data_IF_278869018547
#
_entry.id   IF_278869018547
#
_cell.length_a   1.000
_cell.length_b   1.000
_cell.length_c   1.000
_cell.angle_alpha   90.00
_cell.angle_beta   90.00
_cell.angle_gamma   90.00
#
_symmetry.space_group_name_H-M   'P 1'
#
loop_
_entity.id
_entity.type
_entity.pdbx_description
1 polymer ?
#
# COMPACT_ATOMS: atom_id res chain seq x y z
N UNK A 1 41.97 -26.05 72.10
CA UNK A 1 42.78 -25.29 70.92
C UNK A 1 42.62 -26.38 69.81
N UNK A 2 42.23 -25.28 68.35
CA UNK A 2 41.91 -25.23 67.38
C UNK A 2 40.74 -26.22 66.62
N UNK A 3 39.29 -25.52 66.38
CA UNK A 3 39.41 -24.77 65.39
C UNK A 3 39.60 -25.38 64.34
N UNK A 4 38.27 -25.53 63.47
CA UNK A 4 38.07 -25.55 61.75
C UNK A 4 36.50 -25.47 61.29
N UNK A 5 35.88 -24.07 61.42
CA UNK A 5 34.67 -24.25 61.36
C UNK A 5 34.98 -24.46 59.60
N UNK A 6 33.99 -24.96 58.45
CA UNK A 6 33.98 -25.46 57.15
C UNK A 6 32.40 -24.41 56.73
N UNK A 7 32.83 -23.27 56.43
CA UNK A 7 31.90 -22.49 55.40
C UNK A 7 31.89 -22.62 54.12
N UNK A 8 30.96 -23.07 53.90
CA UNK A 8 30.67 -23.23 52.18
C UNK A 8 29.56 -22.50 51.96
N UNK A 9 30.25 -21.66 51.15
CA UNK A 9 29.68 -20.48 50.46
C UNK A 9 29.19 -21.00 49.24
N UNK A 10 27.98 -21.18 49.37
CA UNK A 10 27.01 -20.99 47.91
C UNK A 10 27.29 -20.06 47.20
N UNK A 11 27.59 -20.03 46.14
CA UNK A 11 27.80 -19.00 44.93
C UNK A 11 26.33 -19.03 44.31
N UNK A 12 25.36 -18.23 44.16
CA UNK A 12 24.22 -18.29 44.09
C UNK A 12 24.77 -17.50 42.92
N UNK A 13 24.61 -18.47 41.84
CA UNK A 13 24.21 -17.32 39.98
C UNK A 13 23.31 -16.88 40.19
N UNK A 14 22.52 -15.43 39.91
CA UNK A 14 21.66 -15.00 39.87
C UNK A 14 21.02 -15.24 37.91
N UNK A 15 20.45 -15.64 37.91
CA UNK A 15 20.10 -16.02 36.34
C UNK A 15 18.80 -14.89 36.05
N UNK A 16 19.63 -13.53 35.42
CA UNK A 16 18.90 -12.85 35.06
C UNK A 16 17.83 -13.15 33.98
N UNK A 17 16.82 -13.56 33.79
CA UNK A 17 15.71 -13.52 32.90
C UNK A 17 15.26 -12.31 31.87
N UNK A 18 15.93 -12.33 30.87
CA UNK A 18 15.69 -11.24 30.07
C UNK A 18 14.36 -11.26 29.67
N UNK A 19 12.95 -10.42 30.13
CA UNK A 19 12.17 -10.89 29.81
C UNK A 19 11.94 -9.51 28.43
N UNK A 20 11.91 -10.77 27.43
CA UNK A 20 11.66 -9.81 26.21
C UNK A 20 10.40 -9.10 25.80
N UNK A 21 10.08 -7.72 25.69
CA UNK A 21 9.03 -6.97 25.97
C UNK A 21 8.63 -6.98 24.28
N UNK A 22 7.71 -8.22 24.07
CA UNK A 22 6.51 -8.72 23.22
C UNK A 22 5.62 -7.26 23.01
N UNK A 23 6.15 -6.35 22.10
CA UNK A 23 5.58 -5.13 21.50
C UNK A 23 4.21 -5.59 20.99
N UNK A 24 3.37 -5.31 21.60
CA UNK A 24 1.75 -4.82 20.94
C UNK A 24 1.80 -4.90 19.00
N UNK A 25 1.33 -6.27 18.29
CA UNK A 25 0.89 -5.86 16.71
C UNK A 25 0.49 -4.22 16.72
N UNK A 26 1.05 -4.02 15.62
CA UNK A 26 0.07 -2.54 15.01
C UNK A 26 -1.27 -2.75 14.74
N UNK A 27 -2.16 -1.73 15.18
CA UNK A 27 -3.85 -1.94 14.90
C UNK A 27 -3.86 -1.27 13.56
N UNK A 28 -4.06 -1.91 12.48
CA UNK A 28 -4.44 -1.32 10.86
C UNK A 28 -5.60 -0.71 10.70
N UNK A 29 -6.93 -0.69 12.20
CA UNK A 29 -7.85 -0.03 11.80
C UNK A 29 -7.67 1.35 12.06
N UNK A 30 -6.90 1.37 13.42
CA UNK A 30 -6.44 3.10 13.90
C UNK A 30 -5.55 3.63 12.90
N UNK A 31 -4.43 3.00 12.43
CA UNK A 31 -3.71 3.41 11.28
C UNK A 31 -4.25 4.14 10.37
N UNK A 32 -5.52 3.49 10.00
CA UNK A 32 -6.12 3.64 8.53
C UNK A 32 -7.22 5.03 9.47
N UNK A 33 -7.47 5.05 10.55
CA UNK A 33 -8.42 6.13 11.02
C UNK A 33 -7.55 7.44 10.90
N UNK A 34 -6.00 7.18 11.04
CA UNK A 34 -5.40 8.46 11.13
C UNK A 34 -4.93 8.81 9.89
N UNK A 35 -4.61 8.13 9.24
CA UNK A 35 -3.65 7.98 8.10
C UNK A 35 -4.86 8.43 6.56
N UNK A 36 -5.62 7.40 6.58
CA UNK A 36 -6.33 7.20 5.52
C UNK A 36 -8.14 7.58 5.22
N UNK A 37 -8.64 7.84 6.40
CA UNK A 37 -9.70 7.82 6.60
C UNK A 37 -10.54 9.61 6.08
N UNK A 38 -9.42 10.38 6.02
CA UNK A 38 -9.86 11.69 5.87
C UNK A 38 -10.07 12.24 4.24
N UNK A 39 -9.34 10.90 3.30
CA UNK A 39 -9.55 11.16 1.80
C UNK A 39 -10.46 9.82 1.49
N UNK A 40 -10.32 8.51 1.96
CA UNK A 40 -11.17 7.56 1.69
C UNK A 40 -12.28 7.01 2.70
N UNK A 41 -12.53 7.93 3.39
CA UNK A 41 -13.53 7.70 4.32
C UNK A 41 -13.32 6.00 5.11
N UNK A 42 -14.41 6.16 6.20
CA UNK A 42 -14.05 4.47 7.19
C UNK A 42 -14.54 3.32 6.40
N UNK A 43 -15.66 3.54 5.79
CA UNK A 43 -16.13 2.54 4.87
C UNK A 43 -15.72 2.39 3.51
N UNK A 44 -15.05 3.39 3.22
CA UNK A 44 -14.18 2.80 1.89
C UNK A 44 -14.98 3.92 1.20
N UNK A 45 -15.81 4.40 1.09
CA UNK A 45 -16.65 5.74 0.50
C UNK A 45 -16.41 6.37 -0.52
N UNK A 46 -16.28 7.22 -1.39
CA UNK A 46 -16.01 7.94 -2.27
C UNK A 46 -15.82 9.08 -1.35
N UNK A 47 -14.42 10.16 -1.33
CA UNK A 47 -14.40 10.79 -0.70
C UNK A 47 -13.60 12.05 -2.12
N UNK A 48 -12.26 12.80 -1.47
CA UNK A 48 -11.58 13.23 -2.05
C UNK A 48 -10.52 12.25 -3.07
N UNK A 49 -10.47 10.81 -2.17
CA UNK A 49 -9.35 9.57 -2.26
C UNK A 49 -10.81 8.84 -3.00
N UNK A 50 -10.13 7.96 -4.45
CA UNK A 50 -11.40 7.12 -4.94
C UNK A 50 -11.69 6.16 -3.72
N UNK A 51 -13.11 5.92 -4.10
CA UNK A 51 -13.54 4.30 -2.69
C UNK A 51 -12.86 3.22 -2.96
N UNK A 52 -12.41 2.83 -1.83
CA UNK A 52 -12.10 1.58 -1.12
C UNK A 52 -13.06 0.64 -0.95
N UNK A 53 -13.57 0.28 -2.03
CA UNK A 53 -14.80 -0.91 -1.88
C UNK A 53 -14.32 -2.33 -2.16
N UNK A 54 -15.02 -3.23 -2.25
CA UNK A 54 -14.46 -4.91 -2.30
C UNK A 54 -14.63 -4.72 -3.82
N UNK A 55 -15.21 -4.25 -4.61
CA UNK A 55 -14.70 -4.68 -6.47
C UNK A 55 -13.25 -4.10 -6.64
N UNK A 56 -12.74 -3.19 -6.05
CA UNK A 56 -11.48 -2.34 -6.33
C UNK A 56 -10.33 -3.24 -5.92
N UNK A 57 -10.84 -3.72 -4.13
CA UNK A 57 -9.75 -4.25 -3.53
C UNK A 57 -9.57 -5.80 -3.48
N UNK A 58 -10.92 -6.57 -4.23
CA UNK A 58 -10.54 -8.05 -4.45
C UNK A 58 -9.32 -8.10 -5.73
N UNK A 59 -9.68 -6.86 -7.01
CA UNK A 59 -8.95 -7.03 -8.32
C UNK A 59 -7.61 -6.70 -7.77
N UNK A 60 -7.23 -6.22 -6.93
CA UNK A 60 -4.76 -6.00 -6.53
C UNK A 60 -4.18 -7.49 -5.83
N UNK A 61 -3.34 -7.14 -6.06
CA UNK A 61 -2.48 -8.01 -4.65
C UNK A 61 -1.96 -6.86 -3.18
N UNK A 62 -1.69 -7.82 -3.28
CA UNK A 62 -1.08 -6.66 -1.28
C UNK A 62 0.33 -6.44 -1.57
N UNK A 63 1.19 -6.45 -2.44
CA UNK A 63 1.76 -6.05 -3.01
C UNK A 63 1.92 -4.72 -3.48
N UNK A 64 0.90 -4.74 -4.63
CA UNK A 64 0.71 -3.48 -5.12
C UNK A 64 0.20 -2.72 -4.07
N UNK A 65 -0.64 -2.90 -3.23
CA UNK A 65 -1.31 -2.03 -2.00
C UNK A 65 0.07 -1.47 -1.15
N UNK A 66 0.73 -2.47 -0.20
CA UNK A 66 1.87 -1.68 -0.20
C UNK A 66 2.69 -0.89 -0.75
N UNK A 67 3.00 -1.32 -1.97
CA UNK A 67 3.85 -0.45 -2.95
C UNK A 67 3.26 1.28 -2.87
N UNK A 68 1.69 1.13 -3.27
CA UNK A 68 0.84 2.18 -3.74
C UNK A 68 1.02 3.04 -1.92
N UNK A 69 0.73 2.48 -1.04
CA UNK A 69 0.82 2.90 0.23
C UNK A 69 1.99 3.61 0.72
N UNK A 70 3.09 2.90 0.50
CA UNK A 70 4.61 3.10 0.65
C UNK A 70 5.36 4.89 -0.54
N UNK A 71 4.75 4.80 -1.95
CA UNK A 71 4.92 5.17 -3.09
C UNK A 71 3.93 6.38 -3.13
N UNK A 72 2.64 6.59 -2.83
CA UNK A 72 1.85 7.15 -3.02
C UNK A 72 1.36 6.98 -4.38
N UNK A 73 0.78 7.98 -5.02
CA UNK A 73 0.34 8.00 -6.80
C UNK A 73 0.89 8.73 -7.41
N UNK A 74 2.18 9.13 -7.90
CA UNK A 74 2.82 10.13 -8.33
C UNK A 74 1.64 10.71 -9.66
N UNK A 75 1.35 12.11 -10.00
CA UNK A 75 0.65 12.69 -10.49
C UNK A 75 -1.12 13.03 -10.07
N UNK A 76 -1.18 11.93 -8.45
CA UNK A 76 -2.35 12.13 -7.92
C UNK A 76 -2.24 13.01 -6.23
N UNK A 77 -3.57 13.00 -6.13
CA UNK A 77 -3.31 13.36 -4.64
C UNK A 77 -3.01 12.33 -3.61
N UNK A 78 -3.11 11.21 -3.57
CA UNK A 78 -2.33 10.17 -2.66
C UNK A 78 -0.80 10.10 -2.55
N UNK A 79 -0.53 10.45 -1.04
CA UNK A 79 0.38 11.04 -0.81
C UNK A 79 1.35 9.45 -0.54
N UNK A 80 2.78 9.49 -0.24
CA UNK A 80 3.73 8.53 0.05
C UNK A 80 3.60 8.85 1.60
N UNK A 81 3.38 7.41 2.16
CA UNK A 81 3.77 7.39 3.59
C UNK A 81 4.87 6.95 4.19
N UNK A 82 5.91 7.10 3.60
CA UNK A 82 7.41 6.86 4.07
C UNK A 82 7.37 6.45 5.58
N UNK A 83 7.26 7.18 6.07
CA UNK A 83 6.84 7.03 7.41
C UNK A 83 6.82 6.17 8.33
N UNK A 84 5.79 5.11 7.66
CA UNK A 84 4.93 4.28 8.33
C UNK A 84 6.13 2.85 8.07
N UNK A 85 6.37 2.14 8.75
CA UNK A 85 7.00 0.95 9.39
C UNK A 85 6.13 -0.45 8.09
N UNK A 86 6.99 -1.41 7.70
CA UNK A 86 6.12 -2.43 7.02
C UNK A 86 5.09 -3.03 7.89
N UNK A 87 5.73 -3.08 9.34
CA UNK A 87 4.78 -3.54 10.08
C UNK A 87 3.29 -2.87 9.69
N UNK A 88 2.96 -1.68 10.40
CA UNK A 88 2.25 -0.83 10.09
C UNK A 88 1.41 -0.83 8.95
N UNK A 89 2.02 -0.97 7.66
CA UNK A 89 1.67 -0.28 6.25
C UNK A 89 0.56 -2.43 5.97
N UNK A 90 1.67 -3.20 6.38
CA UNK A 90 0.86 -4.57 6.53
C UNK A 90 -0.40 -4.77 7.19
N UNK A 91 -0.14 -3.69 8.01
CA UNK A 91 -1.22 -4.16 9.56
C UNK A 91 -2.77 -2.96 8.64
N UNK A 92 -2.63 -2.15 7.56
CA UNK A 92 -3.49 -1.02 7.04
C UNK A 92 -4.23 -1.91 5.98
N UNK A 93 -3.20 -2.64 5.31
CA UNK A 93 -3.34 -3.96 4.03
C UNK A 93 -4.17 -4.86 4.83
N UNK A 94 -4.05 -5.47 5.92
CA UNK A 94 -4.66 -6.55 6.34
C UNK A 94 -6.64 -5.44 6.92
N UNK A 95 -6.24 -4.83 7.39
CA UNK A 95 -7.39 -4.01 7.97
C UNK A 95 -7.98 -4.22 6.72
N UNK A 96 -7.85 -3.05 5.12
CA UNK A 96 -8.27 -3.05 3.84
C UNK A 96 -9.14 -4.53 3.43
N UNK A 97 -8.28 -5.47 3.82
CA UNK A 97 -9.15 -6.84 3.33
C UNK A 97 -10.05 -7.38 4.49
N UNK A 98 -10.08 -7.66 5.38
CA UNK A 98 -11.03 -7.72 6.30
C UNK A 98 -12.20 -7.22 6.39
N UNK A 99 -12.64 -5.41 6.65
CA UNK A 99 -13.08 -4.90 6.14
C UNK A 99 -13.56 -4.79 4.73
N UNK A 100 -13.52 -5.40 3.60
CA UNK A 100 -13.38 -5.39 2.23
C UNK A 100 -14.57 -6.86 2.17
N UNK A 101 -14.25 -7.80 2.71
CA UNK A 101 -13.99 -8.97 3.15
C UNK A 101 -13.64 -9.63 1.90
N UNK A 102 -12.18 -9.02 1.16
CA UNK A 102 -11.70 -9.63 -0.17
C UNK A 102 -10.09 -10.14 0.31
N UNK A 103 -9.59 -11.27 -0.62
CA UNK A 103 -8.52 -11.66 -0.26
C UNK A 103 -7.22 -11.01 -0.83
N UNK A 104 -6.25 -11.48 -0.74
CA UNK A 104 -4.69 -11.13 -2.09
C UNK A 104 -5.75 -12.01 -3.11
N UNK A 105 -5.07 -11.59 -4.30
CA UNK A 105 -4.64 -12.12 -5.42
C UNK A 105 -3.60 -12.25 -5.78
N UNK A 106 -3.23 -13.44 -6.32
CA UNK A 106 -1.93 -13.69 -6.90
C UNK A 106 -1.90 -13.16 -8.71
N UNK A 107 -1.03 -12.65 -8.87
CA UNK A 107 -1.09 -12.71 -10.46
C UNK A 107 0.55 -13.64 -10.93
N UNK A 108 0.47 -14.35 -12.01
CA UNK A 108 1.27 -15.06 -12.32
C UNK A 108 2.69 -13.69 -12.70
N UNK A 109 3.86 -13.95 -11.99
CA UNK A 109 5.16 -13.34 -12.30
C UNK A 109 5.26 -13.53 -13.66
N UNK A 110 5.06 -14.74 -14.67
CA UNK A 110 5.47 -14.89 -15.88
C UNK A 110 4.99 -13.90 -16.99
N UNK A 111 5.57 -13.34 -17.70
CA UNK A 111 5.42 -12.39 -18.57
C UNK A 111 4.60 -12.92 -19.87
N UNK A 112 3.01 -12.33 -19.80
CA UNK A 112 2.40 -12.61 -21.02
C UNK A 112 2.39 -12.04 -22.36
N UNK A 113 2.87 -13.72 -23.26
CA UNK A 113 3.64 -13.27 -24.36
C UNK A 113 2.77 -12.81 -25.28
N UNK A 114 2.62 -11.51 -25.75
CA UNK A 114 1.44 -11.36 -26.75
C UNK A 114 2.50 -11.45 -28.31
N UNK A 115 1.70 -10.92 -29.11
CA UNK A 115 1.68 -10.95 -30.73
C UNK A 115 1.90 -8.94 -30.59
N UNK A 116 3.08 -8.69 -30.84
CA UNK A 116 2.70 -6.95 -30.73
C UNK A 116 2.63 -6.32 -32.15
N UNK A 117 2.84 -6.95 -33.38
CA UNK A 117 2.31 -6.23 -34.69
C UNK A 117 0.69 -6.62 -34.65
N UNK A 118 0.34 -7.12 -33.93
CA UNK A 118 -1.50 -7.54 -34.22
C UNK A 118 -1.50 -6.85 -32.96
N UNK A 119 -1.38 -6.53 -31.80
CA UNK A 119 -1.51 -5.48 -30.63
C UNK A 119 -1.24 -4.02 -31.31
N UNK A 120 -0.12 -4.06 -32.15
CA UNK A 120 -0.34 -2.43 -32.98
C UNK A 120 -1.42 -1.69 -33.62
N UNK A 121 -1.53 -3.55 -34.49
CA UNK A 121 -2.95 -3.07 -35.64
C UNK A 121 -4.16 -2.51 -34.50
N UNK A 122 -4.30 -3.43 -33.69
CA UNK A 122 -6.04 -2.79 -32.89
C UNK A 122 -5.44 -1.96 -31.53
N UNK A 123 -4.93 -1.55 -31.42
CA UNK A 123 -4.26 -0.05 -30.68
C UNK A 123 -4.67 1.26 -31.80
N UNK A 124 -3.83 0.71 -32.54
CA UNK A 124 -4.18 2.25 -34.42
C UNK A 124 -5.69 2.05 -34.39
N UNK A 125 -6.58 1.15 -34.55
CA UNK A 125 -8.37 0.87 -34.55
C UNK A 125 -9.12 0.99 -33.78
N UNK A 126 -8.57 1.13 -32.26
CA UNK A 126 -9.69 1.07 -31.60
C UNK A 126 -9.29 2.12 -30.29
N UNK A 127 -7.76 2.33 -29.77
CA UNK A 127 -7.11 2.85 -28.67
C UNK A 127 -6.59 4.42 -28.66
N UNK A 128 -6.14 4.70 -30.10
CA UNK A 128 -5.62 5.65 -30.61
C UNK A 128 -6.48 6.89 -30.28
N UNK A 129 -7.65 7.18 -30.66
CA UNK A 129 -8.79 7.87 -30.70
C UNK A 129 -8.87 8.55 -29.17
N UNK A 130 -8.66 7.83 -28.49
CA UNK A 130 -8.28 8.41 -26.78
C UNK A 130 -6.89 8.80 -26.28
N UNK A 131 -6.27 7.43 -26.53
CA UNK A 131 -5.04 7.58 -25.73
C UNK A 131 -3.84 7.70 -26.82
N UNK A 132 -3.68 8.14 -27.90
CA UNK A 132 -2.82 9.08 -28.65
C UNK A 132 -2.48 7.87 -29.44
N UNK A 133 -1.18 8.28 -30.55
CA UNK A 133 -0.86 7.14 -31.34
C UNK A 133 0.33 6.80 -30.63
N UNK A 134 0.60 7.53 -29.98
CA UNK A 134 1.81 7.32 -28.98
C UNK A 134 1.66 6.74 -27.44
N UNK A 135 0.35 6.71 -27.21
CA UNK A 135 0.08 6.53 -25.94
C UNK A 135 0.36 7.66 -24.71
N UNK A 136 0.51 8.89 -25.12
CA UNK A 136 0.50 10.02 -24.37
C UNK A 136 -1.08 10.72 -23.80
N UNK A 137 -2.18 10.13 -24.11
CA UNK A 137 -3.40 10.51 -23.29
C UNK A 137 -3.55 11.46 -24.37
N UNK A 138 -2.99 12.35 -24.89
CA UNK A 138 -3.98 13.15 -25.89
C UNK A 138 -4.74 13.54 -27.18
N UNK A 139 -5.50 11.85 -27.08
CA UNK A 139 -6.77 11.89 -27.90
C UNK A 139 -7.68 12.49 -27.21
N UNK A 140 -8.78 12.62 -28.46
CA UNK A 140 -9.68 13.78 -28.43
C UNK A 140 -10.68 13.21 -27.58
N UNK A 141 -10.48 12.02 -26.94
CA UNK A 141 -11.78 11.76 -25.95
C UNK A 141 -11.44 11.06 -24.39
N UNK A 142 -9.93 11.98 -24.27
CA UNK A 142 -9.84 12.13 -22.91
C UNK A 142 -10.57 13.00 -22.26
N UNK A 143 -11.34 13.08 -21.19
CA UNK A 143 -11.78 13.83 -19.98
C UNK A 143 -11.68 14.61 -19.55
N UNK A 144 -9.85 14.84 -19.70
CA UNK A 144 -9.02 15.92 -18.88
C UNK A 144 -9.32 17.13 -19.84
N UNK A 145 -9.76 17.09 -21.03
CA UNK A 145 -9.99 18.35 -22.13
C UNK A 145 -11.06 18.86 -21.89
N UNK A 146 -11.70 18.29 -21.27
CA UNK A 146 -13.03 18.56 -20.84
C UNK A 146 -13.71 19.00 -19.24
N UNK A 147 -12.78 18.86 -18.29
CA UNK A 147 -12.70 18.51 -16.49
C UNK A 147 -11.44 19.77 -16.12
N UNK A 148 -10.75 20.25 -17.14
CA UNK A 148 -9.59 20.83 -16.32
C UNK A 148 -8.78 21.31 -17.39
N UNK A 149 -7.99 22.63 -17.45
CA UNK A 149 -7.05 22.86 -18.62
C UNK A 149 -5.71 22.15 -18.19
N UNK A 150 -4.93 21.13 -19.07
CA UNK A 150 -3.62 20.45 -18.68
C UNK A 150 -2.15 20.90 -17.95
N UNK A 151 -2.57 22.22 -18.51
CA UNK A 151 -1.31 23.00 -17.62
C UNK A 151 -2.31 23.29 -16.38
N UNK A 152 -2.96 23.16 -15.47
CA UNK A 152 -2.86 23.41 -14.40
C UNK A 152 -2.39 22.01 -13.71
N UNK A 153 -1.45 22.48 -12.83
CA UNK A 153 -0.90 21.12 -11.98
C UNK A 153 -1.85 21.71 -10.50
N UNK A 154 -2.40 20.34 -10.18
CA UNK A 154 -3.15 20.33 -8.98
C UNK A 154 -1.49 20.16 -7.68
N UNK A 155 -0.46 20.16 -7.67
CA UNK A 155 0.28 20.06 -6.91
C UNK A 155 1.56 20.78 -7.72
N UNK A 156 1.92 22.56 -6.93
CA UNK A 156 2.75 23.15 -7.89
C UNK A 156 4.58 22.10 -7.65
N UNK A 157 4.87 22.48 -8.76
CA UNK A 157 6.23 21.96 -8.68
C UNK A 157 7.20 21.77 -7.51
N UNK A 158 7.54 21.20 -6.77
CA UNK A 158 8.95 20.95 -5.68
C UNK A 158 9.68 21.84 -6.39
#
# INVERSE_FOLDING_TARGET
MNLIRLLLGGLAVATISVSGTAHAAPDGRELYIEHCSGCHQMEGQSGIGLPLLNAKLADVSDKYLQSTIRLGRPGRVMPAFQRLSDAQVGAIVKFLRQRSETTEIAYAEEPVVGDAAHGHTLYTEHCIKCHGADGSGEGQGTGVTTSRERTFLVMPAS
#
